data_IF_967211840579
#
_entry.id   IF_967211840579
#
_cell.length_a   1.000
_cell.length_b   1.000
_cell.length_c   1.000
_cell.angle_alpha   90.00
_cell.angle_beta   90.00
_cell.angle_gamma   90.00
#
_symmetry.space_group_name_H-M   'P 1'
#
loop_
_entity.id
_entity.type
_entity.pdbx_description
1 polymer ?
#
# COMPACT_ATOMS: atom_id res chain seq x y z
N UNK A 1 -16.21 -4.54 0.69
CA UNK A 1 -15.34 -3.54 1.29
C UNK A 1 -15.01 -3.34 -0.69
N UNK A 2 -14.74 -2.26 -0.74
CA UNK A 2 -14.67 -2.12 -2.29
C UNK A 2 -12.50 -2.15 -2.37
N UNK A 3 -12.29 -3.48 -2.20
CA UNK A 3 -11.17 -3.45 -2.25
C UNK A 3 -10.17 -2.90 -3.50
N UNK A 4 -10.97 -2.45 -4.56
CA UNK A 4 -10.88 -2.01 -5.62
C UNK A 4 -10.13 -0.24 -5.13
N UNK A 5 -11.23 -0.02 -4.53
CA UNK A 5 -11.17 1.89 -4.05
C UNK A 5 -9.80 2.12 -3.31
N UNK A 6 -9.44 0.43 -2.35
CA UNK A 6 -8.28 1.01 -1.33
C UNK A 6 -6.97 0.71 -2.64
N UNK A 7 -7.28 -0.56 -3.49
CA UNK A 7 -6.08 -0.47 -4.29
C UNK A 7 -5.71 0.63 -5.13
N UNK A 8 -6.24 1.71 -5.48
CA UNK A 8 -6.53 2.61 -6.24
C UNK A 8 -5.77 3.92 -5.14
N UNK A 9 -6.36 4.13 -4.27
CA UNK A 9 -6.01 5.04 -2.98
C UNK A 9 -4.83 4.89 -2.67
N UNK A 10 -4.34 3.52 -2.55
CA UNK A 10 -2.92 3.28 -2.05
C UNK A 10 -1.86 3.23 -3.45
N UNK A 11 -2.19 3.34 -4.78
CA UNK A 11 -1.77 3.26 -5.83
C UNK A 11 -1.26 4.78 -6.12
N UNK A 12 -2.52 5.32 -5.88
CA UNK A 12 -2.07 6.73 -6.31
C UNK A 12 -0.68 7.65 -5.17
N UNK A 13 -1.19 7.24 -3.80
CA UNK A 13 -0.04 7.73 -2.90
C UNK A 13 1.89 7.43 -3.18
N UNK A 14 1.48 6.26 -3.95
CA UNK A 14 2.53 5.68 -4.61
C UNK A 14 3.35 6.63 -5.10
N UNK A 15 2.53 6.83 -6.13
CA UNK A 15 2.45 7.83 -7.25
C UNK A 15 3.71 9.10 -6.82
N UNK A 16 2.54 9.39 -6.28
CA UNK A 16 2.60 10.96 -5.32
C UNK A 16 4.05 10.39 -4.60
N UNK A 17 4.48 9.79 -3.72
CA UNK A 17 5.55 9.82 -3.12
C UNK A 17 6.95 9.35 -4.33
N UNK A 18 6.95 8.57 -5.11
CA UNK A 18 7.89 8.28 -6.15
C UNK A 18 8.18 9.65 -6.46
N UNK A 19 6.95 10.86 -6.99
CA UNK A 19 7.30 11.65 -7.71
C UNK A 19 8.15 12.98 -7.38
N UNK A 20 7.90 12.71 -5.71
CA UNK A 20 7.98 13.89 -4.49
C UNK A 20 9.41 13.72 -4.65
N UNK A 21 9.87 12.29 -4.53
CA UNK A 21 11.16 11.82 -4.35
C UNK A 21 12.04 12.37 -5.45
N UNK A 22 11.48 12.05 -7.22
CA UNK A 22 12.33 12.31 -7.87
C UNK A 22 12.44 13.39 -8.52
N UNK A 23 11.04 14.49 -8.25
CA UNK A 23 11.33 15.79 -8.44
C UNK A 23 12.08 16.63 -7.88
N UNK A 24 12.03 16.49 -6.62
CA UNK A 24 13.18 16.85 -5.94
C UNK A 24 14.82 16.57 -5.92
N UNK A 25 15.17 15.47 -6.35
CA UNK A 25 16.11 15.02 -7.00
C UNK A 25 16.63 15.58 -8.33
N UNK A 26 15.92 15.71 -9.26
CA UNK A 26 16.36 16.30 -11.04
C UNK A 26 14.81 16.86 -11.40
N UNK A 27 14.90 17.93 -11.76
CA UNK A 27 13.15 18.65 -12.06
C UNK A 27 14.07 18.73 -13.50
N UNK A 28 13.17 18.11 -14.89
CA UNK A 28 13.09 18.40 -15.59
C UNK A 28 11.90 18.34 -16.21
N UNK A 29 11.39 19.07 -17.24
CA UNK A 29 10.26 19.20 -17.62
C UNK A 29 9.87 17.80 -18.96
N UNK A 30 10.76 17.36 -19.71
CA UNK A 30 11.55 15.82 -19.95
C UNK A 30 10.49 14.27 -19.61
N UNK A 31 10.29 14.59 -18.02
CA UNK A 31 9.94 13.67 -17.49
C UNK A 31 8.67 13.81 -17.33
N UNK A 32 7.61 14.56 -17.49
CA UNK A 32 6.07 14.37 -17.25
C UNK A 32 5.63 13.27 -17.91
N UNK A 33 5.31 13.19 -19.49
CA UNK A 33 5.47 11.96 -19.75
C UNK A 33 5.41 10.28 -19.23
N UNK A 34 6.92 10.28 -18.52
CA UNK A 34 7.42 9.10 -17.88
C UNK A 34 6.41 8.91 -16.54
N UNK A 35 5.88 10.25 -16.08
CA UNK A 35 4.96 10.36 -14.50
C UNK A 35 3.78 8.86 -15.52
N UNK A 36 2.99 9.27 -16.30
CA UNK A 36 2.43 8.65 -16.27
C UNK A 36 2.58 7.20 -17.27
N UNK A 37 3.17 7.18 -17.55
CA UNK A 37 3.87 5.74 -18.11
C UNK A 37 4.63 4.47 -16.87
N UNK A 38 4.72 5.39 -15.91
CA UNK A 38 5.61 4.66 -14.57
C UNK A 38 3.97 4.47 -13.80
N UNK A 39 2.91 4.89 -13.86
CA UNK A 39 1.83 4.88 -13.09
C UNK A 39 1.12 3.04 -13.36
N UNK A 40 1.31 2.26 -14.36
CA UNK A 40 0.89 1.01 -15.17
C UNK A 40 1.67 0.43 -14.36
N UNK A 41 2.83 0.25 -13.99
CA UNK A 41 4.01 -0.76 -13.47
C UNK A 41 3.63 -0.75 -11.69
N UNK A 42 3.46 0.27 -11.48
CA UNK A 42 3.29 0.63 -9.87
C UNK A 42 2.02 0.15 -9.58
N UNK A 43 0.80 0.44 -10.44
CA UNK A 43 -0.64 -0.01 -9.94
C UNK A 43 -0.30 -1.34 -10.09
N UNK A 44 0.38 -2.27 -10.69
CA UNK A 44 0.37 -3.73 -11.42
C UNK A 44 1.19 -4.29 -9.93
N UNK A 45 2.14 -3.68 -9.48
CA UNK A 45 3.14 -4.41 -8.32
C UNK A 45 1.90 -4.11 -6.77
N UNK A 46 1.59 -3.00 -7.01
CA UNK A 46 0.52 -2.90 -5.69
C UNK A 46 -0.35 -3.64 -5.92
N UNK A 47 -1.42 -3.78 -6.77
CA UNK A 47 -2.50 -4.69 -6.92
C UNK A 47 -2.10 -6.50 -7.26
N UNK A 48 -0.64 -6.76 -7.42
CA UNK A 48 -0.37 -8.09 -7.42
C UNK A 48 -0.24 -8.26 -5.62
N UNK A 49 0.76 -7.27 -4.54
CA UNK A 49 1.08 -7.32 -3.90
C UNK A 49 -0.32 -7.48 -2.80
N UNK A 50 -1.18 -6.59 -2.96
CA UNK A 50 -2.51 -6.64 -2.43
C UNK A 50 -2.68 -7.91 -2.70
N UNK A 51 -2.76 -8.39 -3.84
CA UNK A 51 -4.00 -9.76 -3.78
C UNK A 51 -3.09 -10.66 -3.66
N UNK A 52 -1.97 -10.91 -3.49
CA UNK A 52 -1.40 -12.20 -3.03
C UNK A 52 -0.89 -12.50 -1.19
N UNK A 53 -0.84 -10.99 -1.00
CA UNK A 53 -0.66 -11.18 0.45
C UNK A 53 -1.93 -10.95 1.11
N UNK A 54 -2.71 -9.54 0.60
CA UNK A 54 -3.83 -9.31 1.56
C UNK A 54 -5.25 -10.21 1.58
N UNK A 55 -5.32 -10.71 0.51
CA UNK A 55 -6.45 -11.17 0.36
C UNK A 55 -6.65 -12.44 0.72
N UNK A 56 -5.61 -13.55 0.48
CA UNK A 56 -5.33 -14.45 1.17
C UNK A 56 -5.29 -14.88 3.28
N UNK A 57 -4.87 -13.66 3.28
CA UNK A 57 -4.57 -13.55 4.83
C UNK A 57 -5.97 -13.05 5.26
N UNK A 58 -6.68 -11.93 4.71
CA UNK A 58 -8.32 -11.71 4.78
C UNK A 58 -9.19 -13.12 4.37
N UNK A 59 -9.32 -13.65 3.80
CA UNK A 59 -10.02 -15.05 3.33
C UNK A 59 -9.84 -15.93 4.45
N UNK A 60 -8.80 -15.96 4.48
CA UNK A 60 -8.46 -17.57 5.73
C UNK A 60 -9.02 -16.91 7.12
N UNK A 61 -8.36 -16.02 7.45
CA UNK A 61 -9.65 -15.14 8.43
C UNK A 61 -10.45 -15.05 8.72
N UNK A 62 -11.45 -15.21 7.70
CA UNK A 62 -12.95 -15.39 8.08
C UNK A 62 -13.35 -16.69 8.07
N UNK A 63 -12.58 -17.63 7.65
CA UNK A 63 -13.13 -18.83 7.86
C UNK A 63 -12.36 -19.31 9.60
N UNK A 64 -11.67 -18.63 10.16
CA UNK A 64 -11.39 -19.06 11.56
C UNK A 64 -12.25 -18.42 12.24
N UNK A 65 -13.28 -17.01 12.22
CA UNK A 65 -13.47 -16.41 13.35
C UNK A 65 -13.12 -15.30 14.42
N UNK A 66 -12.16 -15.02 13.09
CA UNK A 66 -10.78 -14.02 13.64
C UNK A 66 -11.38 -12.56 13.89
N UNK A 67 -11.08 -11.85 15.17
CA UNK A 67 -11.24 -10.49 15.16
C UNK A 67 -10.23 -9.80 13.76
N UNK A 68 -10.45 -9.39 13.05
CA UNK A 68 -9.49 -8.54 11.48
C UNK A 68 -8.29 -7.57 12.18
N UNK A 69 -8.47 -7.28 13.48
CA UNK A 69 -7.63 -6.29 13.96
C UNK A 69 -6.65 -7.15 14.89
N UNK A 70 -6.99 -8.38 15.14
CA UNK A 70 -6.02 -9.26 15.85
C UNK A 70 -4.80 -9.65 14.60
N UNK A 71 -5.64 -10.46 14.03
CA UNK A 71 -4.60 -10.68 12.50
C UNK A 71 -3.44 -9.48 12.33
N UNK A 72 -3.95 -8.46 12.11
CA UNK A 72 -3.76 -7.15 11.74
C UNK A 72 -1.98 -7.17 12.35
N UNK A 73 -2.20 -6.82 14.16
CA UNK A 73 -1.53 -6.81 14.80
C UNK A 73 -0.41 -7.55 15.24
N UNK A 74 -0.56 -9.48 14.61
CA UNK A 74 0.28 -10.03 14.95
C UNK A 74 1.13 -10.74 13.62
N UNK A 75 0.19 -10.16 12.03
CA UNK A 75 1.09 -10.54 10.86
C UNK A 75 1.69 -9.39 10.08
N UNK A 76 0.95 -8.05 10.44
CA UNK A 76 1.87 -6.53 10.10
C UNK A 76 3.22 -6.29 10.53
N UNK A 77 3.49 -6.81 11.63
CA UNK A 77 5.09 -6.15 12.27
C UNK A 77 6.28 -7.27 11.03
N UNK A 78 5.90 -8.79 10.89
CA UNK A 78 6.71 -9.49 10.22
C UNK A 78 6.66 -9.37 9.18
N UNK A 79 5.48 -9.02 8.61
CA UNK A 79 5.31 -8.65 6.82
C UNK A 79 6.01 -7.40 6.66
N UNK A 80 6.33 -6.17 7.43
CA UNK A 80 6.96 -4.61 7.84
C UNK A 80 8.36 -5.32 7.54
N UNK A 81 8.75 -6.05 8.11
CA UNK A 81 9.78 -6.60 8.41
C UNK A 81 10.61 -7.04 7.19
N UNK A 82 9.87 -8.40 6.69
CA UNK A 82 9.60 -9.06 5.56
C UNK A 82 10.28 -7.81 3.96
N UNK A 83 9.18 -7.09 3.74
CA UNK A 83 9.16 -5.86 2.83
C UNK A 83 10.65 -4.83 2.82
N UNK A 84 10.63 -4.85 4.34
CA UNK A 84 11.55 -3.53 4.68
C UNK A 84 13.28 -4.52 4.26
N UNK A 85 13.56 -5.55 4.29
CA UNK A 85 14.69 -6.31 3.69
C UNK A 85 14.35 -6.67 2.64
N UNK A 86 13.32 -6.77 1.33
CA UNK A 86 13.52 -6.76 0.32
C UNK A 86 13.37 -5.73 -0.42
N UNK A 87 12.85 -4.52 0.11
CA UNK A 87 13.10 -3.19 -0.47
C UNK A 87 15.04 -3.16 -0.05
N UNK A 88 15.11 -3.50 1.17
CA UNK A 88 17.28 -3.24 1.61
C UNK A 88 17.60 -3.64 0.45
N UNK A 89 17.86 -5.16 0.08
CA UNK A 89 18.04 -5.87 -0.61
C UNK A 89 17.96 -5.11 -2.28
N UNK A 90 16.93 -5.11 -2.67
CA UNK A 90 16.90 -4.62 -3.92
C UNK A 90 17.38 -3.33 -4.15
N UNK A 91 17.61 -2.01 -3.40
CA UNK A 91 18.29 -0.76 -2.91
C UNK A 91 19.92 -1.04 -3.18
N UNK A 92 20.13 -2.46 -2.51
CA UNK A 92 22.12 -2.83 -2.08
C UNK A 92 22.10 -3.47 -4.12
N UNK A 93 21.51 -4.29 -4.65
CA UNK A 93 21.26 -5.19 -5.87
C UNK A 93 21.56 -3.61 -6.53
N UNK A 94 20.97 -2.53 -6.76
CA UNK A 94 20.77 -1.72 -7.75
C UNK A 94 21.77 -0.73 -7.65
N UNK A 95 23.35 -0.50 -7.35
CA UNK A 95 24.01 0.26 -6.73
C UNK A 95 23.90 1.83 -6.24
N UNK A 96 22.73 1.97 -5.86
CA UNK A 96 22.24 3.39 -5.44
C UNK A 96 21.83 4.31 -6.29
N UNK A 97 21.16 3.57 -7.37
CA UNK A 97 19.91 4.75 -8.64
C UNK A 97 19.12 5.51 -7.60
N UNK A 98 19.11 6.46 -7.75
CA UNK A 98 18.29 7.38 -7.08
C UNK A 98 16.74 6.72 -7.51
N UNK A 99 16.04 6.05 -8.94
CA UNK A 99 15.05 5.98 -9.42
C UNK A 99 14.97 5.15 -8.69
N UNK A 100 15.69 3.81 -8.58
CA UNK A 100 15.32 2.52 -7.76
C UNK A 100 15.00 2.72 -6.62
N UNK A 101 15.59 3.56 -5.69
CA UNK A 101 15.58 3.64 -4.21
C UNK A 101 13.96 4.37 -4.01
N UNK A 102 13.48 4.92 -4.87
CA UNK A 102 12.46 6.51 -4.66
C UNK A 102 11.42 5.10 -5.01
N UNK A 103 11.63 4.43 -5.92
CA UNK A 103 10.81 3.02 -6.39
C UNK A 103 10.41 2.12 -5.15
N UNK A 104 11.67 2.01 -4.29
CA UNK A 104 11.58 0.92 -3.61
C UNK A 104 10.48 1.70 -1.85
N UNK A 105 11.77 2.98 -1.98
CA UNK A 105 10.99 3.41 -0.66
C UNK A 105 9.37 3.74 -0.94
N UNK A 106 9.21 4.20 -1.96
CA UNK A 106 7.50 4.61 -2.25
C UNK A 106 6.85 3.37 -2.25
N UNK A 107 6.60 2.09 -2.63
CA UNK A 107 6.85 0.89 -2.58
C UNK A 107 6.14 0.48 -0.94
N UNK A 108 7.62 0.22 -0.20
CA UNK A 108 7.39 0.24 0.97
C UNK A 108 6.34 1.38 2.11
N UNK A 109 6.36 2.25 1.67
CA UNK A 109 5.23 3.06 2.17
C UNK A 109 4.10 3.37 1.82
N UNK A 110 3.59 3.10 0.80
CA UNK A 110 2.41 2.67 0.11
C UNK A 110 1.49 1.14 0.39
N UNK A 111 2.80 0.33 0.82
CA UNK A 111 2.60 -1.07 0.76
C UNK A 111 1.55 -1.06 2.47
N UNK A 112 2.88 -0.07 3.26
CA UNK A 112 2.17 -0.20 4.90
C UNK A 112 0.70 0.48 4.75
N UNK A 113 0.46 1.69 4.09
CA UNK A 113 -0.78 2.33 4.62
C UNK A 113 -1.46 1.73 3.89
N UNK A 114 -1.54 0.60 2.77
CA UNK A 114 -2.51 0.08 2.61
C UNK A 114 -2.98 -1.19 3.26
N UNK A 115 -2.00 -1.63 4.16
CA UNK A 115 -2.30 -2.06 5.27
C UNK A 115 -3.26 -1.36 6.34
N UNK A 116 -2.71 -0.57 6.86
CA UNK A 116 -3.67 0.18 7.77
C UNK A 116 -4.87 0.76 7.09
N UNK A 117 -5.25 1.13 6.08
CA UNK A 117 -6.96 0.93 5.48
C UNK A 117 -7.37 -0.31 5.07
N UNK A 118 -7.01 -1.29 5.01
CA UNK A 118 -7.44 -2.83 5.10
C UNK A 118 -7.84 -2.87 6.63
N UNK A 119 -7.38 -2.42 8.05
CA UNK A 119 -7.77 -2.40 9.07
C UNK A 119 -8.81 -1.71 9.59
N UNK A 120 -9.23 -0.52 8.89
CA UNK A 120 -10.22 0.53 9.48
C UNK A 120 -11.44 -0.61 9.78
N UNK A 121 -11.89 -0.55 10.44
CA UNK A 121 -13.31 -0.76 11.23
C UNK A 121 -14.40 -0.39 10.03
N UNK A 122 -15.12 -0.86 9.68
CA UNK A 122 -16.02 -0.28 8.47
C UNK A 122 -16.57 0.93 10.04
N UNK A 123 -16.30 2.09 9.20
CA UNK A 123 -17.61 3.54 9.40
C UNK A 123 -18.94 3.03 9.70
N UNK A 124 -19.65 2.19 10.35
CA UNK A 124 -21.17 1.89 10.20
C UNK A 124 -21.58 3.67 10.29
N UNK A 125 -21.93 4.06 9.21
CA UNK A 125 -22.76 5.59 9.14
C UNK A 125 -23.38 5.49 10.75
N UNK A 126 -23.38 6.41 11.32
CA UNK A 126 -23.82 6.55 12.61
C UNK A 126 -25.23 7.32 12.72
N UNK A 127 -25.61 6.92 11.46
CA UNK A 127 -27.35 8.22 10.93
C UNK A 127 -28.20 6.63 11.58
N UNK A 128 -28.12 5.73 12.17
CA UNK A 128 -29.00 4.56 12.16
C UNK A 128 -29.05 4.15 14.01
N UNK A 129 -28.48 5.20 14.58
CA UNK A 129 -28.61 4.91 16.39
C UNK A 129 -29.22 5.59 17.05
N UNK A 130 -29.67 6.56 16.53
CA UNK A 130 -30.58 7.42 17.10
C UNK A 130 -32.08 6.99 17.10
N UNK A 131 -32.43 5.95 16.53
CA UNK A 131 -34.01 5.53 16.92
C UNK A 131 -34.19 4.60 17.59
N UNK A 132 -33.33 3.96 18.28
CA UNK A 132 -33.54 2.27 19.45
C UNK A 132 -33.72 2.84 20.74
N UNK A 133 -33.63 4.61 21.03
CA UNK A 133 -33.98 4.94 22.25
C UNK A 133 -34.79 6.30 22.40
N UNK A 134 -36.18 5.85 22.09
CA UNK A 134 -37.61 6.65 22.53
C UNK A 134 -38.36 5.42 22.22
#
# INVERSE_FOLDING_TARGET
MSILSNIGKSSLLAMSIFWVINLTYDFNWDYIPFVFLSLIPIYFCCAIVILLTICPIFWFSVSEGFNRQQIFKTYFPIYAIIIFGLCSYGIYKTKTDIFAISFFVSAYISTLHSWMWFVKPKKVNQNEQTTLCK
#
